data_IF_426706553024
#
_entry.id   IF_426706553024
#
_cell.length_a   1.000
_cell.length_b   1.000
_cell.length_c   1.000
_cell.angle_alpha   90.00
_cell.angle_beta   90.00
_cell.angle_gamma   90.00
#
_symmetry.space_group_name_H-M   'P 1'
#
loop_
_entity.id
_entity.type
_entity.pdbx_description
1 polymer ?
#
# COMPACT_ATOMS: atom_id res chain seq x y z
N UNK A 1 25.44 27.04 0.46
CA UNK A 1 25.74 26.19 -0.25
C UNK A 1 25.17 24.84 0.13
N UNK A 2 24.07 24.28 -0.60
CA UNK A 2 23.26 23.05 0.04
C UNK A 2 24.27 21.47 -0.56
N UNK A 3 24.55 20.59 0.34
CA UNK A 3 25.22 19.51 0.25
C UNK A 3 24.63 18.35 0.32
N UNK A 4 23.34 17.92 0.60
CA UNK A 4 23.07 16.78 0.43
C UNK A 4 21.29 17.49 0.24
N UNK A 5 20.63 16.30 -0.21
CA UNK A 5 18.85 16.46 -0.18
C UNK A 5 18.86 14.86 0.30
N UNK A 6 17.51 14.60 0.81
CA UNK A 6 16.88 13.64 1.21
C UNK A 6 15.76 13.09 0.21
N UNK A 7 15.43 12.05 0.06
CA UNK A 7 14.77 11.68 -0.48
C UNK A 7 13.37 10.98 -0.38
N UNK A 8 11.94 11.20 0.06
CA UNK A 8 11.27 10.45 0.85
C UNK A 8 10.74 9.91 -0.81
N UNK A 9 10.28 8.32 -0.42
CA UNK A 9 9.73 7.38 -2.14
C UNK A 9 8.15 7.85 -2.19
N UNK A 10 7.12 7.95 -1.00
CA UNK A 10 6.03 7.73 -1.00
C UNK A 10 5.34 9.79 -1.53
N UNK A 11 5.32 9.87 -2.82
CA UNK A 11 4.65 10.86 -3.59
C UNK A 11 5.57 11.94 -3.68
N UNK A 12 6.61 11.27 -3.77
CA UNK A 12 7.83 12.51 -4.05
C UNK A 12 8.71 11.25 -5.39
N UNK A 13 8.98 10.35 -5.53
CA UNK A 13 9.89 9.37 -6.29
C UNK A 13 8.58 8.45 -6.86
N UNK A 14 8.19 7.81 -6.23
CA UNK A 14 7.18 6.97 -6.47
C UNK A 14 5.44 7.28 -6.16
N UNK A 15 4.69 7.29 -7.11
CA UNK A 15 2.91 7.77 -6.66
C UNK A 15 2.09 6.80 -5.78
N UNK A 16 2.17 7.08 -4.58
CA UNK A 16 1.67 6.41 -3.38
C UNK A 16 -0.12 6.66 -3.47
N UNK A 17 -0.51 6.36 -3.91
CA UNK A 17 -2.01 6.20 -4.08
C UNK A 17 -2.40 4.90 -3.63
N UNK A 18 -3.99 4.70 -2.48
CA UNK A 18 -4.09 3.65 -2.28
C UNK A 18 -5.14 3.05 -3.12
N UNK A 19 -5.65 3.87 -3.12
CA UNK A 19 -7.54 3.64 -4.49
C UNK A 19 -6.51 3.33 -5.51
N UNK A 20 -5.58 4.15 -6.22
CA UNK A 20 -4.78 3.50 -7.20
C UNK A 20 -4.83 2.41 -7.81
N UNK A 21 -3.57 2.24 -6.70
CA UNK A 21 -3.03 0.74 -6.29
C UNK A 21 -4.66 -0.39 -6.07
N UNK A 22 -5.47 -0.34 -5.06
CA UNK A 22 -5.94 -1.31 -5.37
C UNK A 22 -6.91 -1.42 -6.52
N UNK A 23 -7.40 -0.26 -7.26
CA UNK A 23 -8.12 -0.58 -8.73
C UNK A 23 -7.68 -1.85 -9.70
N UNK A 24 -6.02 -1.57 -9.64
CA UNK A 24 -5.30 -3.06 -10.63
C UNK A 24 -6.00 -4.24 -9.88
N UNK A 25 -6.45 -4.73 -8.58
CA UNK A 25 -6.92 -5.80 -8.19
C UNK A 25 -7.96 -6.20 -8.26
N UNK A 26 -9.27 -5.28 -8.16
CA UNK A 26 -10.44 -5.05 -8.43
C UNK A 26 -11.05 -3.88 -9.02
N UNK A 27 -12.81 -3.92 -9.40
CA UNK A 27 -13.32 -2.84 -9.85
C UNK A 27 -14.71 -2.60 -9.24
N UNK A 28 -15.11 -3.54 -7.98
CA UNK A 28 -16.04 -3.20 -6.88
C UNK A 28 -15.76 -1.96 -6.22
N UNK A 29 -16.30 -1.38 -5.89
CA UNK A 29 -16.39 -0.29 -5.10
C UNK A 29 -16.17 -0.31 -3.95
N UNK A 30 -17.67 -1.20 -3.26
CA UNK A 30 -17.13 -1.83 -1.37
C UNK A 30 -16.02 -2.53 -1.60
N UNK A 31 -14.97 -3.21 -2.34
CA UNK A 31 -13.46 -3.87 -2.42
C UNK A 31 -13.26 -2.75 -2.53
N UNK A 32 -12.63 -1.97 -3.27
CA UNK A 32 -11.68 -0.76 -2.92
C UNK A 32 -11.81 -0.02 -1.53
N UNK A 33 -13.10 0.28 -1.33
CA UNK A 33 -13.82 0.80 0.21
C UNK A 33 -12.68 0.00 1.35
N UNK A 34 -13.37 -1.23 1.64
CA UNK A 34 -12.56 -2.17 2.18
C UNK A 34 -10.67 -1.99 2.12
N UNK A 35 -10.29 -2.60 0.97
CA UNK A 35 -8.29 -2.20 0.65
C UNK A 35 -8.43 -0.88 1.15
N UNK A 36 -8.84 0.17 0.97
CA UNK A 36 -8.18 1.61 1.79
C UNK A 36 -8.61 2.13 2.76
N UNK A 37 -9.40 1.42 3.28
CA UNK A 37 -9.67 1.68 4.82
C UNK A 37 -8.98 0.18 5.90
N UNK A 38 -9.46 -0.63 5.52
CA UNK A 38 -9.14 -2.08 6.53
C UNK A 38 -7.09 -2.44 6.06
N UNK A 39 -6.97 -2.49 4.97
CA UNK A 39 -5.87 -3.09 4.36
C UNK A 39 -4.66 -1.79 4.59
N UNK A 40 -4.76 -0.92 3.83
CA UNK A 40 -3.98 0.60 3.58
C UNK A 40 -3.50 1.31 4.76
N UNK A 41 -5.19 1.76 5.79
CA UNK A 41 -4.56 2.91 6.61
C UNK A 41 -5.32 2.15 8.17
N UNK A 42 -5.32 0.86 8.06
CA UNK A 42 -5.20 0.36 9.48
C UNK A 42 -3.95 0.23 10.53
N UNK A 43 -4.10 0.09 11.56
CA UNK A 43 -2.92 -0.60 12.25
C UNK A 43 -1.64 -1.34 11.87
N UNK A 44 -2.45 -2.75 11.27
CA UNK A 44 -1.31 -3.77 10.65
C UNK A 44 0.04 -3.13 9.50
N UNK A 45 -1.03 -1.80 8.28
CA UNK A 45 0.04 -1.24 7.63
C UNK A 45 1.06 -0.52 8.34
N UNK A 46 0.96 -0.11 9.09
CA UNK A 46 1.96 0.87 10.01
C UNK A 46 2.79 0.15 11.00
N UNK A 47 2.37 -1.28 11.04
CA UNK A 47 3.36 -2.03 12.00
C UNK A 47 4.09 -2.87 11.00
N UNK A 48 3.56 -2.77 10.04
CA UNK A 48 4.57 -3.35 8.80
C UNK A 48 5.40 -2.22 8.69
N UNK A 49 4.97 -1.42 8.04
CA UNK A 49 6.38 -0.33 7.74
C UNK A 49 7.18 0.17 9.11
N UNK A 50 6.55 -0.42 10.14
CA UNK A 50 7.78 -0.11 11.63
C UNK A 50 8.45 -1.61 11.70
N UNK A 51 7.73 -2.44 10.85
CA UNK A 51 8.94 -3.58 11.22
C UNK A 51 8.33 -4.82 12.43
N UNK A 52 7.37 -4.21 12.68
CA UNK A 52 6.70 -4.43 14.36
C UNK A 52 5.77 -6.19 13.55
N UNK A 53 5.56 -6.28 12.56
CA UNK A 53 4.74 -7.72 12.32
C UNK A 53 5.23 -8.26 11.75
N UNK A 54 4.68 -9.26 10.74
CA UNK A 54 4.94 -9.81 9.37
C UNK A 54 3.84 -9.98 8.36
N UNK A 55 3.90 -10.17 7.39
CA UNK A 55 2.47 -10.15 6.66
C UNK A 55 1.37 -11.15 6.94
N UNK A 56 2.13 -12.44 7.59
CA UNK A 56 1.03 -13.41 7.79
C UNK A 56 -0.30 -12.78 9.13
N UNK A 57 0.60 -12.66 10.29
CA UNK A 57 0.29 -11.50 11.00
C UNK A 57 -0.80 -10.60 10.75
N UNK A 58 0.07 -10.22 10.19
CA UNK A 58 -0.92 -8.48 9.63
C UNK A 58 -2.13 -8.58 9.03
N UNK A 59 -2.45 -9.93 8.04
CA UNK A 59 -3.42 -10.54 7.60
C UNK A 59 -4.52 -11.08 8.12
N UNK A 60 -4.21 -11.70 9.31
CA UNK A 60 -4.83 -12.41 10.38
C UNK A 60 -5.81 -11.20 10.62
N UNK A 61 -4.77 -10.10 11.13
CA UNK A 61 -5.61 -8.93 11.95
C UNK A 61 -6.53 -8.62 11.05
N UNK A 62 -6.26 -7.82 9.65
CA UNK A 62 -7.30 -7.68 8.81
C UNK A 62 -8.05 -7.95 8.32
N UNK A 63 -7.65 -9.58 8.24
CA UNK A 63 -9.21 -10.79 7.89
C UNK A 63 -10.37 -10.95 9.46
N UNK A 64 -9.64 -10.17 10.14
CA UNK A 64 -11.23 -10.43 11.78
C UNK A 64 -11.93 -9.46 11.30
N UNK A 65 -12.13 -8.73 10.43
CA UNK A 65 -12.65 -7.26 10.27
C UNK A 65 -13.32 -7.21 9.08
N UNK A 66 -13.03 -7.81 8.22
CA UNK A 66 -13.60 -7.67 6.84
C UNK A 66 -14.09 -9.05 6.75
N UNK A 67 -14.79 -8.62 5.63
CA UNK A 67 -16.45 -10.14 5.40
C UNK A 67 -15.38 -11.00 4.41
N UNK A 68 -15.81 -12.05 4.81
CA UNK A 68 -14.80 -13.39 4.65
C UNK A 68 -14.48 -13.77 3.22
N UNK A 69 -15.89 -13.09 1.94
CA UNK A 69 -15.50 -13.22 0.87
C UNK A 69 -14.63 -11.91 0.12
N UNK A 70 -13.81 -10.92 1.20
CA UNK A 70 -12.94 -10.20 0.52
C UNK A 70 -11.44 -10.52 1.29
N UNK A 71 -11.36 -12.38 1.97
CA UNK A 71 -10.00 -12.47 2.49
C UNK A 71 -8.88 -12.50 1.68
N UNK A 72 -9.51 -13.70 0.18
CA UNK A 72 -8.52 -13.44 -0.72
C UNK A 72 -8.03 -12.45 -0.90
N UNK A 73 -8.70 -11.32 -1.82
CA UNK A 73 -8.52 -9.79 -1.96
C UNK A 73 -7.34 -8.99 -0.99
N UNK A 74 -7.31 -9.26 -0.15
CA UNK A 74 -7.03 -8.65 1.17
C UNK A 74 -5.04 -9.25 0.86
N UNK A 75 -5.51 -10.76 1.01
CA UNK A 75 -4.16 -11.21 0.43
C UNK A 75 -3.45 -11.15 -0.50
N UNK A 76 -3.89 -11.06 -1.37
CA UNK A 76 -3.52 -11.05 -2.49
C UNK A 76 -3.08 -9.61 -2.96
N UNK A 77 -3.87 -8.34 -2.68
CA UNK A 77 -3.11 -6.80 -1.99
C UNK A 77 -2.28 -6.86 -1.39
N UNK A 78 -2.16 -7.47 -0.14
CA UNK A 78 -1.08 -7.19 0.61
C UNK A 78 -0.01 -8.02 0.20
N UNK A 79 0.10 -9.12 -0.57
CA UNK A 79 1.22 -9.44 -0.94
C UNK A 79 1.86 -9.15 -2.40
N UNK A 80 1.30 -8.04 -2.88
CA UNK A 80 1.41 -7.39 -4.30
C UNK A 80 1.45 -6.17 -4.61
N UNK A 81 0.58 -5.05 -4.04
CA UNK A 81 0.44 -4.11 -3.86
C UNK A 81 1.99 -3.06 -4.55
N UNK A 82 2.91 -3.51 -4.19
CA UNK A 82 4.43 -2.45 -4.19
C UNK A 82 4.95 -3.01 -6.04
N UNK A 83 4.05 -3.77 -7.06
CA UNK A 83 4.34 -4.03 -7.95
C UNK A 83 3.11 -2.86 -9.02
N UNK A 84 2.24 -2.16 -8.24
CA UNK A 84 1.54 -0.70 -8.88
C UNK A 84 1.88 0.61 -7.76
N UNK A 85 3.45 0.58 -7.44
CA UNK A 85 3.38 1.81 -6.97
C UNK A 85 4.89 2.47 -7.70
N UNK A 86 4.06 3.03 -8.69
CA UNK A 86 4.64 3.03 -9.86
C UNK A 86 5.63 4.36 -9.76
N UNK A 87 6.41 5.03 -10.87
CA UNK A 87 7.21 6.06 -10.56
C UNK A 87 6.05 7.74 -11.45
N UNK A 88 6.40 8.31 -10.25
CA UNK A 88 6.06 9.80 -11.13
C UNK A 88 6.97 10.18 -12.12
N UNK A 89 6.30 11.18 -13.02
CA UNK A 89 7.15 11.15 -14.15
C UNK A 89 7.92 12.46 -14.45
N UNK A 90 9.01 12.39 -14.57
CA UNK A 90 10.02 13.04 -14.44
C UNK A 90 11.05 13.01 -12.86
N UNK A 91 10.21 12.29 -12.06
CA UNK A 91 10.62 12.29 -10.28
C UNK A 91 12.85 11.59 -10.80
N UNK A 92 12.89 10.37 -11.14
CA UNK A 92 13.87 10.02 -11.36
C UNK A 92 14.87 11.19 -11.74
N UNK A 93 15.03 12.20 -12.65
CA UNK A 93 15.48 13.43 -13.08
C UNK A 93 16.08 13.82 -11.89
N UNK A 94 15.31 14.36 -10.90
CA UNK A 94 15.70 14.75 -9.78
C UNK A 94 16.46 13.81 -8.68
N UNK A 95 16.63 12.50 -8.91
CA UNK A 95 17.35 11.80 -8.30
C UNK A 95 19.25 11.37 -8.48
N UNK A 96 19.08 11.86 -9.77
CA UNK A 96 20.81 11.35 -10.33
C UNK A 96 21.70 12.49 -10.10
#
# INVERSE_FOLDING_TARGET
>A
MLKNIVFDMGNVILDFDPRKMASFFTKDEKALDILCTELFSNKEWLELDKGVTDEETALKGICERVPEEYHGLCRDVLYNWYKYFLPIEGSYEAVK
#
